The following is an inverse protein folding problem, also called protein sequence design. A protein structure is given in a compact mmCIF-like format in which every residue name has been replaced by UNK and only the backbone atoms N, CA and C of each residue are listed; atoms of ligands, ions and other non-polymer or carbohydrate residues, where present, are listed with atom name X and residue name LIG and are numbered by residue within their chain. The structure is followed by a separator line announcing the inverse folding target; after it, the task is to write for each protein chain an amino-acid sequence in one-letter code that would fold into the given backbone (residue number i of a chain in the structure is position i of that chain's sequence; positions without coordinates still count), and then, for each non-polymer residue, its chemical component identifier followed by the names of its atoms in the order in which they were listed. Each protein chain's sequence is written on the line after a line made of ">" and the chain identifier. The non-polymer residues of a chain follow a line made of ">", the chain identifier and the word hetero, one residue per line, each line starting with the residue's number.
data_IF_931239592420
#
_entry.id   IF_931239592420
#
_cell.length_a   1.000
_cell.length_b   1.000
_cell.length_c   1.000
_cell.angle_alpha   90.00
_cell.angle_beta   90.00
_cell.angle_gamma   90.00
#
_symmetry.space_group_name_H-M   'P 1'
#
loop_
_entity.id
_entity.type
_entity.pdbx_description
1 polymer ?
#
# COMPACT_ATOMS: atom_id res chain seq x y z
N UNK A 1 -13.41 8.17 -7.36
CA UNK A 1 -13.77 7.93 -5.86
C UNK A 1 -13.20 8.79 -4.71
N UNK A 2 -13.26 8.52 -3.47
CA UNK A 2 -13.19 9.40 -2.15
C UNK A 2 -11.71 8.65 -2.32
N UNK A 3 -10.98 7.82 -2.75
CA UNK A 3 -10.07 7.01 -2.48
C UNK A 3 -8.32 8.12 -2.99
N UNK A 4 -7.43 8.47 -2.53
CA UNK A 4 -6.24 8.77 -2.90
C UNK A 4 -5.30 7.68 -2.90
N UNK A 5 -4.27 7.14 -3.73
CA UNK A 5 -3.10 6.18 -3.88
C UNK A 5 -1.90 6.93 -4.22
N UNK A 6 -0.74 6.47 -3.66
CA UNK A 6 0.59 6.28 -3.84
C UNK A 6 1.13 5.36 -4.09
N UNK A 7 2.22 5.16 -4.81
CA UNK A 7 3.10 3.91 -4.78
C UNK A 7 5.00 3.94 -4.93
N UNK A 8 4.98 4.12 -3.76
CA UNK A 8 6.66 4.46 -3.93
C UNK A 8 7.04 3.02 -4.36
N UNK A 9 7.76 2.72 -5.16
CA UNK A 9 7.81 1.49 -5.30
C UNK A 9 8.07 1.33 -7.36
N UNK A 10 8.56 -0.34 -7.68
CA UNK A 10 8.54 -0.65 -8.31
C UNK A 10 8.12 -2.37 -8.14
N UNK A 11 7.48 -2.89 -9.42
CA UNK A 11 7.02 -4.41 -9.55
C UNK A 11 8.25 -5.25 -10.39
N UNK A 12 9.48 -5.61 -10.34
CA UNK A 12 10.19 -6.63 -11.16
C UNK A 12 9.68 -7.59 -12.32
N UNK A 13 10.24 -7.43 -13.28
CA UNK A 13 9.28 -8.35 -14.53
C UNK A 13 7.49 -7.69 -14.75
N UNK A 14 7.22 -6.53 -14.56
CA UNK A 14 6.15 -5.99 -15.01
C UNK A 14 6.15 -5.82 -16.75
N UNK A 15 5.18 -6.20 -17.36
CA UNK A 15 3.82 -6.57 -16.84
C UNK A 15 3.75 -8.37 -16.18
N UNK A 16 4.59 -8.93 -17.15
CA UNK A 16 5.05 -10.61 -17.27
C UNK A 16 4.56 -10.88 -15.78
N UNK A 17 5.05 -10.39 -14.64
CA UNK A 17 4.81 -10.87 -13.29
C UNK A 17 3.64 -10.27 -12.72
N UNK A 18 2.90 -9.51 -13.47
CA UNK A 18 1.58 -9.46 -12.28
C UNK A 18 0.45 -10.00 -13.35
N UNK A 19 0.66 -10.91 -14.41
CA UNK A 19 -0.22 -11.88 -15.56
C UNK A 19 -0.99 -12.32 -14.67
N UNK A 20 -0.69 -13.68 -13.47
CA UNK A 20 -1.77 -13.84 -12.48
C UNK A 20 -2.37 -13.35 -11.43
N UNK A 21 -1.95 -12.24 -11.05
CA UNK A 21 -2.66 -11.19 -9.91
C UNK A 21 -3.94 -10.41 -11.04
N UNK A 22 -3.54 -10.00 -12.39
CA UNK A 22 -4.27 -9.25 -13.42
C UNK A 22 -5.46 -10.09 -13.46
N UNK A 23 -5.42 -11.14 -13.77
CA UNK A 23 -6.61 -12.47 -13.90
C UNK A 23 -7.68 -12.44 -13.30
N UNK A 24 -7.63 -12.26 -11.89
CA UNK A 24 -8.28 -11.91 -11.07
C UNK A 24 -9.51 -10.66 -11.45
N UNK A 25 -8.97 -9.39 -12.11
CA UNK A 25 -9.46 -8.40 -12.78
C UNK A 25 -10.24 -8.30 -13.99
N UNK A 26 -11.71 -8.49 -13.61
CA UNK A 26 -12.90 -7.92 -15.16
C UNK A 26 -11.54 -6.87 -16.20
N UNK A 27 -11.98 -7.64 -17.46
CA UNK A 27 -11.48 -7.00 -18.42
C UNK A 27 -11.42 -5.40 -18.32
N UNK A 28 -13.24 -5.14 -18.30
CA UNK A 28 -13.19 -3.10 -17.58
C UNK A 28 -12.51 -2.85 -16.79
N UNK A 29 -11.97 -3.37 -15.84
CA UNK A 29 -11.21 -2.48 -14.96
C UNK A 29 -9.82 -2.41 -15.57
N UNK A 30 -9.46 -3.54 -16.48
CA UNK A 30 -8.06 -3.60 -16.88
C UNK A 30 -8.22 -2.23 -17.92
N UNK A 31 -9.13 -2.50 -18.86
CA UNK A 31 -8.90 -1.59 -19.59
C UNK A 31 -9.71 -0.48 -19.19
N UNK A 32 -10.03 0.29 -18.29
CA UNK A 32 -10.08 1.83 -17.47
C UNK A 32 -8.92 1.75 -16.49
N UNK A 33 -7.71 1.33 -16.33
CA UNK A 33 -6.48 1.75 -15.63
C UNK A 33 -6.17 3.53 -16.14
N UNK A 34 -5.97 4.17 -14.91
CA UNK A 34 -5.60 5.45 -15.76
C UNK A 34 -4.20 5.49 -16.28
N UNK A 35 -2.91 4.40 -15.95
CA UNK A 35 -1.74 4.43 -16.92
C UNK A 35 -1.76 2.99 -16.99
N UNK A 36 -0.72 2.50 -17.80
CA UNK A 36 -0.06 1.44 -18.21
C UNK A 36 1.62 1.50 -17.37
N UNK A 37 1.06 1.28 -16.52
CA UNK A 37 2.24 1.06 -14.95
C UNK A 37 1.95 -0.05 -14.23
N UNK A 38 2.76 -0.73 -13.44
CA UNK A 38 2.54 -1.74 -12.52
C UNK A 38 1.69 -0.57 -11.11
N UNK A 39 2.39 0.50 -10.90
CA UNK A 39 1.67 1.29 -10.05
C UNK A 39 -0.39 1.33 -10.08
N UNK A 40 -0.72 1.61 -11.53
CA UNK A 40 -1.73 1.57 -11.68
C UNK A 40 -2.80 0.18 -12.05
N UNK A 41 -2.50 -1.02 -12.25
CA UNK A 41 -2.23 -2.61 -11.63
C UNK A 41 -2.57 -2.92 -10.33
N UNK A 42 -1.62 -2.54 -9.56
CA UNK A 42 -1.64 -2.57 -8.04
C UNK A 42 -2.95 -1.82 -7.61
N UNK A 43 -3.07 -0.42 -8.13
CA UNK A 43 -4.46 0.15 -7.57
C UNK A 43 -5.93 -0.27 -7.98
N UNK A 44 -5.34 -1.15 -8.94
CA UNK A 44 -6.94 -1.86 -9.43
C UNK A 44 -7.13 -2.54 -8.60
N UNK A 45 -6.14 -3.95 -8.60
CA UNK A 45 -6.24 -5.25 -7.31
C UNK A 45 -6.67 -4.69 -5.96
N UNK A 46 -5.98 -3.46 -5.41
CA UNK A 46 -6.73 -3.23 -4.14
C UNK A 46 -8.19 -2.21 -4.27
N UNK A 47 -8.55 -1.77 -5.12
CA UNK A 47 -9.87 -1.28 -5.65
C UNK A 47 -11.32 -2.74 -5.75
N UNK A 48 -10.68 -3.43 -6.26
CA UNK A 48 -11.18 -4.75 -7.24
C UNK A 48 -11.38 -5.35 -5.69
N UNK A 49 -10.34 -5.39 -4.79
CA UNK A 49 -10.68 -6.35 -2.92
C UNK A 49 -11.88 -5.55 -2.43
N UNK A 50 -11.70 -4.20 -2.23
CA UNK A 50 -12.90 -3.46 -1.84
C UNK A 50 -14.01 -3.76 -2.10
N UNK A 51 -14.12 -3.35 -3.53
CA UNK A 51 -15.29 -3.46 -4.40
C UNK A 51 -16.00 -5.37 -4.20
N UNK A 52 -15.20 -6.14 -3.85
CA UNK A 52 -16.10 -7.55 -3.40
C UNK A 52 -15.90 -7.45 -1.88
N UNK A 53 -15.50 -6.56 -1.36
CA UNK A 53 -16.15 -6.82 0.19
C UNK A 53 -15.06 -6.25 0.99
N UNK A 54 -14.08 -6.57 0.98
CA UNK A 54 -12.79 -6.42 2.03
C UNK A 54 -12.46 -4.47 2.34
N UNK A 55 -12.55 -4.30 3.81
CA UNK A 55 -11.70 -3.70 4.72
C UNK A 55 -11.06 -3.32 3.91
N UNK A 56 -10.28 -1.81 4.06
CA UNK A 56 -9.14 -1.37 3.05
C UNK A 56 -7.93 -1.87 3.64
N UNK A 57 -8.09 -1.58 4.71
CA UNK A 57 -6.63 -2.41 5.88
C UNK A 57 -6.40 -3.72 5.02
N UNK A 58 -7.28 -5.14 4.81
CA UNK A 58 -7.33 -6.09 4.11
C UNK A 58 -7.01 -6.52 3.02
N UNK A 59 -7.29 -5.34 2.15
CA UNK A 59 -7.92 -5.51 0.58
C UNK A 59 -5.71 -4.63 0.22
N UNK A 60 -5.73 -4.05 1.21
CA UNK A 60 -4.17 -2.97 0.57
C UNK A 60 -3.35 -4.72 1.06
N UNK A 61 -3.26 -5.20 2.64
CA UNK A 61 -2.40 -6.14 3.05
C UNK A 61 -2.75 -7.41 1.69
N UNK A 62 -3.43 -7.55 1.59
CA UNK A 62 -3.37 -8.69 0.82
C UNK A 62 -2.98 -8.84 -0.66
N UNK A 63 -3.35 -7.20 -1.37
CA UNK A 63 -2.60 -6.99 -2.62
C UNK A 63 -1.18 -7.01 -2.16
N UNK A 64 -0.52 -6.56 -1.59
CA UNK A 64 0.90 -6.17 -1.07
C UNK A 64 1.42 -7.69 -1.03
N UNK A 65 0.91 -8.81 -0.24
CA UNK A 65 1.44 -10.08 -0.33
C UNK A 65 1.24 -10.85 -1.70
N UNK A 66 0.20 -10.83 -2.34
CA UNK A 66 0.06 -11.17 -3.80
C UNK A 66 1.03 -10.67 -4.40
N UNK A 67 1.22 -9.28 -4.54
CA UNK A 67 2.12 -8.95 -5.55
C UNK A 67 3.41 -9.13 -5.12
N UNK A 68 4.06 -9.35 -3.84
CA UNK A 68 5.47 -9.81 -3.35
C UNK A 68 5.63 -11.11 -3.89
N UNK A 69 4.46 -12.29 -3.32
CA UNK A 69 4.85 -13.28 -3.96
C UNK A 69 4.79 -13.29 -5.75
N UNK A 70 4.12 -12.91 -6.53
CA UNK A 70 4.38 -13.10 -7.73
C UNK A 70 5.43 -12.66 -8.35
N UNK A 71 6.18 -11.52 -7.51
CA UNK A 71 7.43 -10.33 -8.27
C UNK A 71 7.96 -10.69 -6.90
N UNK A 72 9.28 -11.32 -6.58
CA UNK A 72 9.79 -11.28 -5.85
C UNK A 72 10.71 -10.58 -5.84
N UNK A 73 10.80 -9.27 -4.57
CA UNK A 73 11.70 -8.27 -4.73
C UNK A 73 11.12 -7.09 -5.23
N UNK A 74 10.04 -7.09 -5.14
CA UNK A 74 9.16 -6.00 -5.56
C UNK A 74 9.57 -5.10 -4.50
N UNK A 75 9.52 -3.49 -4.52
CA UNK A 75 9.23 -2.60 -3.31
C UNK A 75 7.86 -1.64 -3.25
N UNK A 76 7.24 -2.05 -2.34
CA UNK A 76 5.66 -1.42 -2.16
C UNK A 76 5.02 -0.82 -1.32
N UNK A 77 5.67 0.45 -0.97
CA UNK A 77 5.21 1.30 -0.17
C UNK A 77 4.27 1.99 -0.90
N UNK A 78 3.03 1.39 -0.27
CA UNK A 78 1.78 2.02 -0.64
C UNK A 78 1.28 2.88 0.25
N UNK A 79 0.57 3.98 0.26
CA UNK A 79 -0.20 4.97 0.84
C UNK A 79 -1.51 5.22 0.18
N UNK A 80 -2.34 5.05 0.97
CA UNK A 80 -4.20 5.29 0.42
C UNK A 80 -4.81 5.58 1.66
N UNK A 81 -5.71 7.06 1.51
CA UNK A 81 -6.24 7.49 2.36
C UNK A 81 -7.87 8.03 1.46
N UNK A 82 -8.52 7.59 2.70
CA UNK A 82 -9.90 8.29 2.77
C UNK A 82 -10.26 9.57 2.45
N UNK A 83 -9.39 10.28 3.31
CA UNK A 83 -9.66 11.74 3.88
C UNK A 83 -9.15 11.65 5.35
N UNK A 84 -9.59 10.37 6.01
CA UNK A 84 -10.09 10.24 7.19
C UNK A 84 -8.93 9.44 8.13
N UNK A 85 -8.46 8.39 7.37
CA UNK A 85 -7.09 7.21 7.66
C UNK A 85 -6.84 7.30 6.48
N UNK A 86 -5.50 7.06 7.15
CA UNK A 86 -4.36 6.73 6.21
C UNK A 86 -4.21 4.93 6.56
N UNK A 87 -3.98 4.42 5.03
CA UNK A 87 -3.07 2.94 5.07
C UNK A 87 -2.27 2.34 4.51
N UNK A 88 -1.35 2.49 4.96
CA UNK A 88 0.08 2.05 4.32
C UNK A 88 0.88 1.40 4.38
N UNK A 89 2.22 0.64 3.62
CA UNK A 89 3.09 -0.32 4.00
C UNK A 89 4.14 0.09 3.83
N UNK A 90 4.79 -0.85 4.79
CA UNK A 90 6.26 -0.56 4.50
C UNK A 90 6.83 -1.72 3.96
N UNK A 91 7.42 -1.84 2.94
CA UNK A 91 7.66 -3.23 2.06
C UNK A 91 9.20 -3.19 1.09
N UNK A 92 10.03 -3.16 1.56
CA UNK A 92 11.34 -3.00 0.33
C UNK A 92 12.16 -1.68 0.38
N UNK A 93 11.37 -0.83 0.81
CA UNK A 93 11.81 0.73 1.26
C UNK A 93 11.31 1.09 2.47
N UNK A 94 11.83 2.66 3.08
CA UNK A 94 11.64 3.25 4.18
C UNK A 94 10.12 3.59 3.90
N UNK A 95 9.53 3.57 5.09
CA UNK A 95 8.73 4.69 5.56
C UNK A 95 8.83 5.07 7.14
N UNK A 96 8.07 6.10 7.45
CA UNK A 96 8.05 6.86 8.46
C UNK A 96 6.69 7.43 9.23
N UNK A 97 6.42 7.78 10.28
CA UNK A 97 5.05 8.21 10.44
C UNK A 97 5.49 8.94 11.72
N UNK A 98 4.68 10.45 11.98
CA UNK A 98 5.16 11.40 12.81
C UNK A 98 3.25 11.57 13.26
N UNK A 99 3.22 11.27 14.54
CA UNK A 99 2.02 11.15 15.48
C UNK A 99 1.84 12.17 16.78
N UNK A 100 1.05 13.10 16.27
CA UNK A 100 0.49 13.85 17.37
C UNK A 100 -0.99 13.75 18.08
N UNK A 101 -1.40 13.34 19.04
CA UNK A 101 -2.07 12.85 19.33
C UNK A 101 -3.09 13.41 19.47
N UNK A 102 -4.62 12.99 18.81
CA UNK A 102 -5.97 13.93 18.63
C UNK A 102 -5.32 15.30 17.93
N UNK A 103 -4.73 15.60 17.11
CA UNK A 103 -4.25 16.68 16.51
C UNK A 103 -4.31 16.21 14.76
N UNK A 104 -3.13 15.54 14.76
CA UNK A 104 -2.14 14.98 13.29
C UNK A 104 -1.82 13.86 13.06
N UNK A 105 -1.60 13.14 12.33
CA UNK A 105 -0.61 12.26 11.35
C UNK A 105 -0.14 12.57 10.36
N UNK A 106 1.02 11.93 10.02
CA UNK A 106 1.93 12.53 9.34
C UNK A 106 2.20 11.33 8.75
N UNK A 107 2.50 10.20 7.77
CA UNK A 107 3.59 9.22 6.85
C UNK A 107 3.88 9.73 5.76
N UNK A 108 4.96 9.89 5.81
CA UNK A 108 6.33 9.74 4.66
C UNK A 108 7.49 8.93 4.13
N UNK A 109 7.92 8.87 3.31
CA UNK A 109 9.31 8.05 2.94
C UNK A 109 10.01 8.36 3.36
N UNK A 110 10.15 8.96 4.40
CA UNK A 110 11.20 10.36 4.94
C UNK A 110 10.67 11.17 5.72
N UNK A 111 11.63 11.39 6.80
CA UNK A 111 11.34 12.53 7.97
C UNK A 111 11.14 14.20 7.42
N UNK A 112 10.33 15.02 6.98
CA UNK A 112 10.29 16.46 6.31
C UNK A 112 10.97 17.30 7.29
N UNK A 113 11.42 16.81 8.79
CA UNK A 113 11.58 17.89 9.26
C UNK A 113 12.70 17.17 10.66
N UNK A 114 13.29 17.84 11.58
CA UNK A 114 13.86 17.30 12.56
C UNK A 114 13.31 16.65 13.95
N UNK A 115 11.73 16.69 13.73
CA UNK A 115 10.64 16.49 14.83
C UNK A 115 11.42 15.22 15.13
N UNK A 116 11.64 14.92 16.44
CA UNK A 116 12.35 13.86 17.45
C UNK A 116 11.34 12.74 17.85
N UNK A 117 9.86 13.14 17.53
CA UNK A 117 8.75 11.91 17.46
C UNK A 117 8.72 11.14 15.94
N UNK A 118 9.74 11.58 14.92
CA UNK A 118 9.67 11.06 13.88
C UNK A 118 9.70 9.25 14.34
N UNK A 119 9.07 8.44 13.99
CA UNK A 119 8.96 6.60 13.83
C UNK A 119 9.27 5.92 12.86
N UNK A 120 10.67 5.28 12.50
CA UNK A 120 10.60 4.48 11.19
C UNK A 120 9.45 3.66 11.82
N UNK A 121 8.95 2.74 10.31
CA UNK A 121 7.86 2.06 10.67
C UNK A 121 8.73 0.66 10.19
N UNK A 122 8.93 -0.39 11.06
CA UNK A 122 9.36 -1.43 10.51
C UNK A 122 9.12 -2.47 9.27
N UNK A 123 10.38 -3.07 8.25
CA UNK A 123 9.82 -3.67 7.29
C UNK A 123 8.90 -4.53 6.92
N UNK A 124 8.22 -5.03 6.15
CA UNK A 124 7.01 -5.63 6.18
C UNK A 124 5.95 -5.70 7.02
N UNK A 125 5.34 -4.26 7.22
CA UNK A 125 4.42 -3.83 7.77
C UNK A 125 3.35 -3.41 7.26
N UNK A 126 1.75 -3.24 7.53
CA UNK A 126 1.26 -2.95 7.48
C UNK A 126 0.48 -1.72 8.62
N UNK A 127 0.85 -0.29 7.87
CA UNK A 127 0.17 0.71 9.23
C UNK A 127 -0.97 1.27 8.86
N UNK A 128 -1.82 1.16 9.49
CA UNK A 128 -2.90 2.30 9.56
C UNK A 128 -3.38 3.31 10.64
N UNK A 129 -3.21 4.57 10.06
CA UNK A 129 -3.39 5.38 10.90
C UNK A 129 -4.26 6.06 10.84
N UNK A 130 -4.82 6.78 11.89
CA UNK A 130 -5.80 7.97 12.40
C UNK A 130 -5.41 8.97 12.87
N UNK A 131 -6.09 10.26 13.05
CA UNK A 131 -6.20 11.07 14.05
C UNK A 131 -5.88 11.18 15.27
N UNK A 132 -6.01 9.82 15.86
CA UNK A 132 -6.39 9.08 17.47
C UNK A 132 -5.37 8.47 17.41
N UNK A 133 -5.04 7.80 16.53
CA UNK A 133 -4.16 6.54 17.20
C UNK A 133 -3.30 5.58 15.57
N UNK A 134 -2.17 4.79 15.65
CA UNK A 134 -1.18 4.98 14.80
C UNK A 134 -1.55 3.20 15.05
N UNK A 135 -1.40 2.23 14.27
CA UNK A 135 -1.40 0.57 14.73
C UNK A 135 -0.88 0.25 13.11
N UNK A 136 0.58 0.04 14.11
CA UNK A 136 1.81 -1.07 12.75
C UNK A 136 1.15 -2.49 13.09
N UNK A 137 1.00 -3.17 12.02
CA UNK A 137 0.57 -4.39 11.82
C UNK A 137 1.72 -5.64 11.28
N UNK A 138 2.32 -6.31 11.62
CA UNK A 138 3.27 -7.02 10.98
C UNK A 138 2.79 -7.85 9.61
N UNK A 139 3.23 -7.58 8.02
CA UNK A 139 2.92 -8.73 7.31
C UNK A 139 4.10 -9.74 7.57
N UNK A 140 3.29 -10.97 7.47
CA UNK A 140 4.17 -12.15 7.60
C UNK A 140 4.08 -12.33 6.13
N UNK A 141 5.24 -12.76 5.77
CA UNK A 141 5.81 -13.15 4.15
C UNK A 141 4.72 -14.15 3.96
N UNK A 142 4.92 -14.37 2.64
CA UNK A 142 4.55 -16.17 2.23
C UNK A 142 5.52 -16.54 2.14
N UNK A 143 5.53 -17.80 2.11
CA UNK A 143 6.28 -18.73 2.77
C UNK A 143 7.00 -19.20 1.29
N UNK A 144 8.44 -19.29 1.40
CA UNK A 144 9.10 -19.26 0.22
C UNK A 144 9.31 -20.86 -0.16
#
# INVERSE_FOLDING_TARGET
>A
GRLLFSHNGAVPGWPGSLAGPAAALPARELLSLAARNDSALVWALVLHRVAAGDDLPGAVAETVREVAEAAPGARLNLLVTDGTSIVATAWGDTLWHLHDPGRSTAVASEPYDDDPRWREVPDRTLLVATAADVTPTPLKEPAA
#
